data_IF_075976505822
#
_entry.id   IF_075976505822
#
_cell.length_a   1.000
_cell.length_b   1.000
_cell.length_c   1.000
_cell.angle_alpha   90.00
_cell.angle_beta   90.00
_cell.angle_gamma   90.00
#
_symmetry.space_group_name_H-M   'P 1'
#
loop_
_entity.id
_entity.type
_entity.pdbx_description
1 polymer ?
#
# COMPACT_ATOMS: atom_id res chain seq x y z
N UNK A 1 9.38 16.12 -1.67
CA UNK A 1 9.90 15.88 0.02
C UNK A 1 9.75 16.79 0.57
N UNK A 2 9.14 16.58 2.04
CA UNK A 2 9.48 18.13 2.91
C UNK A 2 9.98 17.33 3.98
N UNK A 3 10.79 17.88 5.00
CA UNK A 3 11.67 17.76 6.31
C UNK A 3 11.24 18.85 7.29
N UNK A 4 11.11 18.39 8.43
CA UNK A 4 10.74 19.11 9.31
C UNK A 4 11.75 18.56 10.28
N UNK A 5 11.99 19.84 11.13
CA UNK A 5 12.53 19.31 12.81
C UNK A 5 11.61 18.88 13.64
N UNK A 6 11.83 18.16 15.00
CA UNK A 6 11.71 17.44 15.65
C UNK A 6 9.90 18.09 16.10
N UNK A 7 10.32 19.54 16.64
CA UNK A 7 9.30 20.04 16.59
C UNK A 7 8.59 20.82 15.47
N UNK A 8 8.66 20.64 14.74
CA UNK A 8 7.19 21.09 13.37
C UNK A 8 7.83 21.78 12.57
N UNK A 9 8.75 22.16 12.65
CA UNK A 9 9.62 23.66 12.06
C UNK A 9 10.38 22.98 10.51
N UNK A 10 9.55 23.41 9.66
CA UNK A 10 10.03 23.07 8.12
C UNK A 10 11.87 23.38 8.02
N UNK A 11 12.42 22.46 7.86
CA UNK A 11 13.86 22.46 7.18
C UNK A 11 14.30 22.35 5.78
N UNK A 12 13.20 21.82 4.91
CA UNK A 12 13.20 21.42 4.01
C UNK A 12 12.50 23.24 3.32
N UNK A 13 13.21 23.97 2.34
CA UNK A 13 12.49 25.23 1.85
C UNK A 13 11.47 25.16 1.29
N UNK A 14 10.34 26.09 0.75
CA UNK A 14 9.45 26.11 0.61
C UNK A 14 8.21 25.06 -0.48
N UNK A 15 9.39 24.77 -1.12
CA UNK A 15 9.16 23.77 -2.63
C UNK A 15 9.39 22.47 -1.80
N UNK A 16 9.92 22.02 -0.69
CA UNK A 16 10.49 20.80 -0.26
C UNK A 16 11.31 20.29 -1.03
N UNK A 17 12.69 19.16 -0.81
CA UNK A 17 13.58 18.76 -1.73
C UNK A 17 13.14 18.35 -3.45
N UNK A 18 13.21 18.31 -4.55
CA UNK A 18 12.59 18.06 -5.36
C UNK A 18 13.32 17.43 -6.50
N UNK A 19 14.56 17.76 -5.62
CA UNK A 19 15.74 17.27 -7.02
C UNK A 19 15.18 15.73 -7.42
N UNK A 20 15.63 15.52 -8.46
CA UNK A 20 15.16 14.22 -9.53
C UNK A 20 13.86 13.40 -9.41
N UNK A 21 12.89 14.02 -8.52
CA UNK A 21 11.88 13.62 -7.91
C UNK A 21 10.45 14.37 -8.83
N UNK A 22 9.36 13.39 -9.08
CA UNK A 22 8.59 14.09 -9.89
C UNK A 22 7.18 13.20 -9.61
N UNK A 23 6.26 13.69 -9.19
CA UNK A 23 4.86 13.00 -8.25
C UNK A 23 5.13 11.40 -7.56
N UNK A 24 6.07 11.51 -6.37
CA UNK A 24 6.59 10.74 -5.45
C UNK A 24 4.66 9.99 -5.12
N UNK A 25 5.13 8.57 -5.70
CA UNK A 25 4.15 8.34 -4.62
C UNK A 25 4.19 6.53 -3.13
N UNK A 26 5.29 6.40 -3.46
CA UNK A 26 5.70 6.04 -1.91
C UNK A 26 7.26 6.13 -1.59
N UNK A 27 7.21 6.20 -0.21
CA UNK A 27 8.73 6.28 0.14
C UNK A 27 9.48 5.63 1.57
N UNK A 28 9.84 5.14 1.92
CA UNK A 28 10.85 4.34 3.00
C UNK A 28 12.11 4.70 3.19
N UNK A 29 12.64 4.88 4.48
CA UNK A 29 13.85 5.11 5.03
C UNK A 29 14.69 3.37 5.29
N UNK A 30 15.48 3.20 4.69
CA UNK A 30 16.69 2.29 5.31
C UNK A 30 17.25 2.04 6.59
N UNK A 31 17.96 1.05 7.18
CA UNK A 31 18.88 0.57 8.14
C UNK A 31 19.96 2.12 8.03
N UNK A 32 20.50 2.52 6.50
CA UNK A 32 21.58 3.13 7.11
C UNK A 32 21.39 4.80 6.18
N UNK A 33 20.03 4.77 7.06
CA UNK A 33 19.49 6.39 6.84
C UNK A 33 19.22 6.84 5.52
N UNK A 34 19.12 6.10 4.38
CA UNK A 34 19.02 6.23 3.06
C UNK A 34 17.06 6.34 2.47
N UNK A 35 16.99 7.51 2.14
CA UNK A 35 15.82 7.48 1.45
C UNK A 35 15.49 7.07 0.65
N UNK A 36 14.53 6.30 0.37
CA UNK A 36 14.39 5.74 -1.02
C UNK A 36 12.62 6.22 -1.68
N UNK A 37 12.82 6.30 -2.52
CA UNK A 37 11.40 7.11 -3.29
C UNK A 37 10.95 6.55 -4.20
N UNK A 38 9.99 6.32 -4.88
CA UNK A 38 9.36 5.73 -5.99
C UNK A 38 9.12 7.20 -6.43
N UNK A 39 9.63 7.51 -7.62
CA UNK A 39 8.81 8.78 -8.56
C UNK A 39 7.96 8.16 -9.66
N UNK A 40 7.13 8.28 -9.28
CA UNK A 40 5.74 7.89 -10.06
C UNK A 40 6.04 8.85 -11.95
N UNK A 41 6.16 10.21 -11.67
CA UNK A 41 5.79 11.06 -12.60
C UNK A 41 7.59 10.87 -13.71
N UNK A 42 8.36 10.81 -13.22
CA UNK A 42 9.22 10.46 -14.50
C UNK A 42 9.97 8.69 -14.52
N UNK A 43 9.49 7.99 -13.78
CA UNK A 43 9.35 6.55 -14.06
C UNK A 43 10.81 6.21 -13.11
N UNK A 44 11.47 6.50 -12.13
CA UNK A 44 12.44 6.65 -11.29
C UNK A 44 12.38 6.00 -10.00
N UNK A 45 13.46 5.10 -9.96
CA UNK A 45 13.48 4.77 -8.61
C UNK A 45 14.51 6.15 -8.10
N UNK A 46 14.63 7.17 -6.96
CA UNK A 46 15.46 7.98 -5.86
C UNK A 46 15.59 7.08 -5.17
N UNK A 47 17.16 7.79 -4.08
CA UNK A 47 17.53 7.05 -2.99
C UNK A 47 18.23 8.83 -2.81
N UNK A 48 17.61 9.24 -1.49
CA UNK A 48 18.82 10.10 -1.13
C UNK A 48 19.63 9.45 -0.11
N UNK A 49 20.95 9.78 -0.69
CA UNK A 49 22.32 8.48 0.40
C UNK A 49 22.47 9.32 1.83
N UNK A 50 22.23 8.51 2.55
CA UNK A 50 22.38 8.79 4.75
C UNK A 50 20.99 10.08 4.45
N UNK A 51 20.35 9.80 3.82
CA UNK A 51 19.13 11.12 3.87
C UNK A 51 20.18 12.62 3.50
N UNK A 52 20.82 12.92 2.59
CA UNK A 52 20.88 14.06 2.66
C UNK A 52 20.69 14.27 0.89
N UNK A 53 19.23 15.15 0.67
CA UNK A 53 18.85 15.66 -0.79
C UNK A 53 19.54 16.30 -1.44
N UNK A 54 20.79 16.47 -1.75
CA UNK A 54 22.16 16.65 -2.45
C UNK A 54 23.10 15.54 -2.69
N UNK A 55 22.76 14.70 -1.94
CA UNK A 55 22.85 13.50 -2.44
C UNK A 55 22.40 11.91 -3.27
N UNK A 56 21.85 12.38 -3.98
CA UNK A 56 20.77 11.69 -4.87
C UNK A 56 21.55 10.60 -5.77
N UNK A 57 20.87 10.02 -5.63
CA UNK A 57 20.83 8.56 -6.54
C UNK A 57 19.60 8.13 -7.28
N UNK A 58 19.79 8.15 -8.80
CA UNK A 58 18.78 7.04 -8.86
C UNK A 58 18.80 5.98 -9.89
N UNK A 59 17.74 5.35 -10.76
CA UNK A 59 17.87 4.24 -11.40
C UNK A 59 16.42 4.63 -12.46
N UNK A 60 16.73 4.62 -13.91
CA UNK A 60 15.95 5.46 -14.72
C UNK A 60 15.19 4.20 -15.17
N UNK A 61 13.69 3.29 -14.76
CA UNK A 61 13.02 3.01 -15.11
C UNK A 61 12.67 3.23 -17.16
N UNK A 62 12.41 1.72 -17.69
CA UNK A 62 11.19 1.57 -18.90
C UNK A 62 10.20 3.38 -18.73
N UNK A 63 10.83 3.82 -19.68
CA UNK A 63 9.42 5.15 -20.29
C UNK A 63 7.68 4.26 -19.95
N UNK A 64 6.82 5.05 -18.80
CA UNK A 64 5.75 4.40 -18.32
C UNK A 64 6.07 3.08 -17.70
N UNK A 65 6.81 2.80 -16.53
CA UNK A 65 6.80 1.77 -15.42
C UNK A 65 6.01 2.31 -14.16
N UNK A 66 6.15 3.92 -13.77
CA UNK A 66 5.28 4.29 -13.15
C UNK A 66 5.66 3.67 -11.59
N UNK A 67 6.89 3.74 -11.14
CA UNK A 67 7.58 3.50 -9.77
C UNK A 67 5.76 3.89 -9.06
N UNK A 68 5.47 2.68 -7.69
CA UNK A 68 3.99 3.25 -7.38
C UNK A 68 4.80 3.07 -5.68
N UNK A 69 5.33 1.99 -5.05
CA UNK A 69 6.00 1.64 -3.52
C UNK A 69 6.82 1.18 -3.77
N UNK A 70 7.66 1.60 -2.28
CA UNK A 70 8.92 0.81 -2.07
C UNK A 70 8.35 0.24 -0.71
N UNK A 71 9.36 -1.34 -0.59
CA UNK A 71 9.62 -1.95 0.70
C UNK A 71 11.04 -2.36 0.89
N UNK A 72 11.99 -2.49 1.99
CA UNK A 72 13.05 -2.81 2.62
C UNK A 72 13.28 -3.97 3.10
N UNK A 73 13.98 -4.94 2.19
CA UNK A 73 14.14 -6.16 3.11
C UNK A 73 15.37 -6.29 4.10
N UNK A 74 15.39 -7.04 4.60
CA UNK A 74 16.52 -7.20 5.66
C UNK A 74 17.85 -7.21 5.58
N UNK A 75 17.91 -7.73 4.00
CA UNK A 75 19.78 -7.54 3.59
C UNK A 75 19.68 -6.28 2.80
N UNK A 76 18.92 -5.06 2.94
CA UNK A 76 18.92 -3.64 2.66
C UNK A 76 18.45 -3.55 1.39
N UNK A 77 17.71 -4.39 -0.20
CA UNK A 77 17.44 -4.55 -1.07
C UNK A 77 15.85 -4.08 -0.53
N UNK A 78 15.66 -3.50 -1.96
CA UNK A 78 14.32 -2.38 -2.17
C UNK A 78 13.68 -3.22 -3.04
N UNK A 79 12.40 -3.90 -2.66
CA UNK A 79 11.00 -4.30 -3.54
C UNK A 79 10.88 -2.77 -4.08
N UNK A 80 10.52 -3.27 -5.43
CA UNK A 80 9.60 -1.83 -5.77
C UNK A 80 8.46 -2.17 -6.81
N UNK A 81 6.61 -1.65 -6.38
CA UNK A 81 5.95 -1.84 -7.80
C UNK A 81 5.83 -0.85 -8.11
N UNK A 82 5.58 -1.23 -10.11
CA UNK A 82 6.21 -0.59 -11.15
C UNK A 82 3.77 -0.65 -11.24
N UNK A 83 3.51 0.53 -11.58
CA UNK A 83 2.18 0.49 -11.39
C UNK A 83 1.45 0.92 -12.70
N UNK A 84 2.35 1.70 -13.64
CA UNK A 84 1.64 2.26 -14.71
C UNK A 84 1.72 1.16 -16.06
N UNK A 85 0.79 0.69 -16.83
CA UNK A 85 0.79 -0.46 -17.45
C UNK A 85 0.60 0.52 -18.67
N UNK A 86 0.97 0.32 -19.93
CA UNK A 86 0.89 0.65 -20.89
C UNK A 86 -0.17 0.20 -21.98
N UNK A 87 -0.31 0.62 -22.91
CA UNK A 87 -1.45 0.58 -24.23
C UNK A 87 -1.71 -1.49 -23.97
N UNK A 88 -2.54 -1.70 -23.77
CA UNK A 88 -2.84 -3.52 -23.98
C UNK A 88 -2.53 -3.87 -22.64
N UNK A 89 -2.30 -3.34 -21.32
CA UNK A 89 -2.36 -3.57 -20.56
C UNK A 89 -1.32 -5.29 -20.02
N UNK A 90 -0.49 -5.27 -20.59
CA UNK A 90 0.66 -6.01 -20.39
C UNK A 90 1.10 -6.76 -19.08
N UNK A 91 0.11 -5.98 -17.84
CA UNK A 91 0.57 -6.35 -16.37
C UNK A 91 1.71 -5.74 -15.79
N UNK A 92 1.57 -5.55 -14.70
CA UNK A 92 2.78 -4.31 -13.46
C UNK A 92 4.14 -5.17 -13.73
N UNK A 93 4.89 -4.80 -13.49
CA UNK A 93 6.45 -4.99 -13.44
C UNK A 93 6.57 -4.88 -11.75
N UNK A 94 7.00 -6.25 -11.30
CA UNK A 94 7.93 -6.08 -9.73
C UNK A 94 9.54 -5.91 -9.84
N UNK A 95 9.92 -5.16 -9.28
CA UNK A 95 11.93 -5.23 -9.30
C UNK A 95 12.02 -5.21 -8.22
N UNK A 96 13.51 -5.27 -7.77
CA UNK A 96 14.42 -5.64 -6.66
C UNK A 96 15.77 -4.46 -6.59
N UNK A 97 16.24 -3.81 -6.07
CA UNK A 97 17.35 -3.21 -6.66
C UNK A 97 17.91 -2.85 -4.74
N UNK A 98 19.76 -3.14 -5.29
CA UNK A 98 20.46 -3.07 -3.89
C UNK A 98 21.54 -1.42 -4.85
N UNK A 99 21.95 -0.57 -3.95
CA UNK A 99 22.85 0.24 -3.48
C UNK A 99 24.34 -0.35 -3.80
N UNK A 100 25.14 -0.30 -5.04
CA UNK A 100 26.39 -0.49 -5.04
C UNK A 100 27.44 0.68 -5.38
N UNK A 101 27.91 0.98 -4.25
CA UNK A 101 28.44 2.60 -4.27
C UNK A 101 27.61 3.77 -4.50
N UNK A 102 27.70 4.09 -5.54
CA UNK A 102 27.11 5.72 -5.48
C UNK A 102 25.64 4.97 -7.03
N UNK A 103 25.63 3.71 -7.15
CA UNK A 103 24.63 3.48 -7.88
C UNK A 103 23.40 2.21 -7.19
N UNK A 104 22.35 2.29 -8.65
CA UNK A 104 21.26 1.55 -8.00
C UNK A 104 21.36 0.39 -9.07
N UNK A 105 21.32 -0.71 -8.62
CA UNK A 105 21.85 -2.25 -9.58
C UNK A 105 20.03 -3.04 -9.27
N UNK A 106 19.08 -3.02 -10.37
CA UNK A 106 18.12 -3.71 -10.78
C UNK A 106 19.07 -4.82 -10.24
N UNK A 107 18.57 -6.04 -9.63
CA UNK A 107 18.64 -7.47 -9.25
C UNK A 107 17.51 -8.37 -9.41
N UNK A 108 16.51 -7.75 -10.01
CA UNK A 108 15.14 -8.36 -10.11
C UNK A 108 14.06 -8.43 -10.72
N UNK A 109 13.59 -9.05 -11.77
CA UNK A 109 12.50 -8.38 -12.70
C UNK A 109 11.62 -9.16 -12.91
N UNK A 110 10.23 -9.10 -12.58
CA UNK A 110 9.43 -9.88 -12.26
C UNK A 110 7.69 -9.14 -13.12
N UNK A 111 7.56 -10.08 -14.24
CA UNK A 111 6.35 -9.57 -15.54
C UNK A 111 5.09 -10.38 -14.48
N UNK A 112 4.24 -9.97 -14.18
CA UNK A 112 2.75 -9.94 -13.79
C UNK A 112 1.88 -9.87 -14.60
N UNK A 113 1.18 -11.07 -14.72
CA UNK A 113 0.16 -11.40 -15.91
C UNK A 113 -0.67 -9.97 -16.35
N UNK A 114 -1.07 -10.11 -17.37
CA UNK A 114 -2.02 -9.02 -17.59
C UNK A 114 -3.23 -8.85 -16.83
N UNK A 115 -3.45 -7.48 -17.18
CA UNK A 115 -4.50 -6.96 -16.22
C UNK A 115 -4.00 -6.56 -15.03
N UNK A 116 -3.06 -7.30 -14.21
CA UNK A 116 -2.36 -6.44 -13.00
C UNK A 116 -2.34 -5.20 -12.78
N UNK A 117 -2.43 -4.51 -11.31
CA UNK A 117 -2.45 -3.10 -11.53
C UNK A 117 -1.84 -2.86 -10.17
N UNK A 118 -0.89 -2.84 -9.94
CA UNK A 118 0.02 -2.87 -8.67
C UNK A 118 0.00 -1.65 -7.73
N UNK A 119 -0.11 -1.85 -6.53
CA UNK A 119 0.12 -0.98 -5.53
C UNK A 119 0.93 -0.95 -4.59
N UNK A 120 0.44 -1.18 -3.06
CA UNK A 120 1.72 -1.24 -2.04
C UNK A 120 1.98 -2.69 -2.21
N UNK A 121 3.82 -2.66 -1.90
CA UNK A 121 4.24 -3.83 -1.44
C UNK A 121 4.44 -3.82 -0.13
N UNK A 122 4.20 -5.31 0.77
CA UNK A 122 4.91 -5.51 2.11
C UNK A 122 5.68 -6.71 2.04
N UNK A 123 6.36 -6.65 3.16
CA UNK A 123 7.33 -8.06 2.84
C UNK A 123 7.11 -8.72 4.59
N UNK A 124 7.14 -9.98 4.26
CA UNK A 124 7.00 -11.28 5.35
C UNK A 124 8.30 -11.63 5.71
N UNK A 125 8.66 -12.49 6.96
CA UNK A 125 9.52 -12.93 7.59
C UNK A 125 10.67 -13.68 6.78
N UNK A 126 10.57 -13.89 5.81
CA UNK A 126 10.84 -15.13 4.57
C UNK A 126 12.03 -13.92 3.52
N UNK A 127 11.03 -12.52 3.67
CA UNK A 127 11.61 -11.61 2.30
C UNK A 127 10.51 -11.71 1.29
N UNK A 128 9.54 -12.35 1.51
CA UNK A 128 8.53 -12.39 0.19
C UNK A 128 8.00 -11.46 0.05
N UNK A 129 8.17 -10.75 -1.24
CA UNK A 129 7.09 -9.24 -1.37
C UNK A 129 5.57 -9.79 -1.02
N UNK A 130 4.81 -9.50 -0.39
CA UNK A 130 3.20 -9.09 -0.87
C UNK A 130 2.74 -8.25 -1.56
N UNK A 131 2.08 -8.24 -2.58
CA UNK A 131 1.92 -6.89 -3.81
C UNK A 131 0.77 -6.91 -3.47
N UNK A 132 -0.34 -5.60 -3.42
CA UNK A 132 -1.75 -5.35 -3.91
C UNK A 132 -1.67 -5.26 -5.34
N UNK A 133 -2.56 -5.73 -6.25
CA UNK A 133 -3.49 -5.35 -7.34
C UNK A 133 -4.72 -5.30 -7.45
N UNK A 134 -5.31 -4.10 -7.82
CA UNK A 134 -5.98 -3.18 -7.85
C UNK A 134 -7.11 -3.88 -8.89
N UNK A 135 -6.53 -4.06 -10.33
CA UNK A 135 -7.57 -3.79 -11.83
C UNK A 135 -7.89 -5.65 -11.87
N UNK A 136 -7.31 -6.10 -11.09
CA UNK A 136 -7.64 -7.95 -11.41
C UNK A 136 -7.74 -8.46 -9.41
N UNK A 137 -7.95 -7.67 -8.62
CA UNK A 137 -8.28 -7.79 -7.70
C UNK A 137 -8.07 -9.27 -6.90
N UNK A 138 -6.01 -8.86 -6.40
CA UNK A 138 -5.70 -9.72 -6.52
C UNK A 138 -4.54 -9.73 -5.60
N UNK A 139 -3.84 -10.36 -5.06
CA UNK A 139 -3.02 -10.30 -3.99
C UNK A 139 -1.74 -11.30 -4.41
N UNK A 140 -0.45 -10.45 -5.08
CA UNK A 140 0.39 -11.26 -5.62
C UNK A 140 1.64 -11.66 -4.59
N UNK A 141 2.18 -12.95 -3.89
CA UNK A 141 3.24 -13.41 -3.56
C UNK A 141 4.24 -13.69 -4.06
N UNK A 142 4.93 -12.69 -4.35
CA UNK A 142 6.52 -12.80 -4.50
C UNK A 142 8.00 -13.49 -4.15
N UNK A 143 8.46 -14.04 -4.41
CA UNK A 143 9.68 -14.69 -3.73
C UNK A 143 10.59 -14.01 -4.08
N UNK A 144 11.92 -14.41 -3.13
CA UNK A 144 13.46 -13.48 -3.71
C UNK A 144 13.88 -14.38 -4.87
N UNK A 145 13.61 -15.23 -5.54
CA UNK A 145 13.92 -15.81 -6.59
C UNK A 145 12.71 -15.56 -7.96
N UNK A 146 11.85 -14.32 -7.75
CA UNK A 146 11.16 -14.38 -8.71
C UNK A 146 10.03 -14.84 -8.87
N UNK A 147 9.79 -16.03 -8.40
CA UNK A 147 8.59 -16.79 -8.51
C UNK A 147 6.98 -16.29 -8.09
N UNK A 148 5.96 -16.10 -8.43
CA UNK A 148 4.94 -15.94 -7.30
C UNK A 148 3.63 -16.69 -7.52
N UNK A 149 2.94 -16.23 -6.59
CA UNK A 149 1.50 -16.87 -6.47
C UNK A 149 0.45 -15.71 -6.32
N UNK A 150 -0.46 -16.13 -6.89
CA UNK A 150 -1.95 -15.17 -6.96
C UNK A 150 -3.10 -15.55 -6.00
N UNK A 151 -3.35 -14.58 -5.25
CA UNK A 151 -4.71 -14.87 -4.62
C UNK A 151 -5.79 -14.27 -5.08
N UNK A 152 -7.03 -14.80 -5.07
CA UNK A 152 -8.05 -13.52 -5.63
C UNK A 152 -9.79 -14.14 -4.81
N UNK A 153 -10.49 -13.05 -4.85
CA UNK A 153 -11.47 -13.42 -4.63
C UNK A 153 -11.99 -14.29 -3.09
N UNK A 154 -10.97 -14.02 -2.04
CA UNK A 154 -11.19 -14.75 -1.04
C UNK A 154 -11.37 -13.50 -0.10
N UNK A 155 -11.81 -13.81 1.27
CA UNK A 155 -11.88 -12.99 2.70
C UNK A 155 -12.04 -11.50 1.84
N UNK A 156 -13.32 -10.63 0.99
CA UNK A 156 -13.41 -9.60 0.75
C UNK A 156 -12.35 -8.96 0.23
N UNK A 157 -11.27 -9.47 -0.37
CA UNK A 157 -10.36 -8.40 -1.11
C UNK A 157 -11.15 -8.21 -2.31
N UNK A 158 -11.39 -6.74 -2.78
CA UNK A 158 -11.89 -6.43 -3.65
C UNK A 158 -11.24 -5.01 -4.03
N UNK A 159 -10.64 -4.96 -5.19
CA UNK A 159 -9.70 -3.91 -5.31
C UNK A 159 -8.25 -3.46 -4.47
N UNK A 160 -8.01 -4.64 -4.35
CA UNK A 160 -6.75 -3.82 -3.12
C UNK A 160 -5.99 -3.22 -3.25
N UNK A 161 -5.62 -1.86 -2.52
CA UNK A 161 -4.75 -0.56 -2.42
C UNK A 161 -3.84 -1.12 -1.37
N UNK A 162 -4.59 -0.64 -0.51
CA UNK A 162 -2.80 -1.35 0.20
C UNK A 162 -2.46 -2.46 1.08
N UNK A 163 -1.41 -3.20 1.43
CA UNK A 163 -1.08 -4.38 2.21
C UNK A 163 -0.13 -4.35 3.25
N UNK A 164 -0.31 -4.87 4.27
CA UNK A 164 1.01 -5.48 5.11
C UNK A 164 0.92 -6.35 5.59
N UNK A 165 2.01 -7.11 6.27
CA UNK A 165 2.10 -7.93 6.81
C UNK A 165 2.24 -7.68 8.35
N UNK A 166 1.41 -8.42 9.30
CA UNK A 166 1.53 -8.53 10.89
C UNK A 166 2.87 -9.27 11.30
N UNK A 167 2.89 -9.38 12.73
CA UNK A 167 4.13 -9.79 13.30
C UNK A 167 3.84 -11.56 13.45
N UNK A 168 2.51 -12.59 12.97
CA UNK A 168 2.53 -14.00 12.72
C UNK A 168 2.73 -14.57 11.54
N UNK A 169 3.54 -13.02 10.45
CA UNK A 169 3.30 -13.22 9.07
C UNK A 169 1.78 -13.33 8.46
N UNK A 170 0.77 -12.99 8.90
CA UNK A 170 -0.92 -12.86 8.28
C UNK A 170 -1.16 -10.93 7.27
N UNK A 171 -1.37 -11.38 6.34
CA UNK A 171 -1.70 -10.31 5.62
C UNK A 171 -2.80 -9.70 5.56
N UNK A 172 -2.92 -8.33 5.66
CA UNK A 172 -3.37 -7.59 5.92
C UNK A 172 -4.23 -6.53 4.69
N UNK A 173 -5.33 -5.91 4.48
CA UNK A 173 -5.34 -5.95 3.22
C UNK A 173 -6.67 -4.62 3.05
N UNK A 174 -5.98 -3.25 2.55
CA UNK A 174 -6.91 -2.43 2.60
C UNK A 174 -7.30 -2.36 1.21
N UNK A 175 -9.04 -2.37 0.83
CA UNK A 175 -9.62 -2.94 0.04
C UNK A 175 -10.29 -1.04 -0.36
N UNK A 176 -9.61 -0.57 -2.09
CA UNK A 176 -10.22 0.07 -2.69
C UNK A 176 -11.55 0.14 -3.15
N UNK A 177 -12.05 -1.20 -3.99
CA UNK A 177 -13.25 -1.08 -4.03
C UNK A 177 -14.47 -1.75 -2.94
N UNK A 178 -15.42 -1.21 -3.15
CA UNK A 178 -16.89 -2.05 -2.13
C UNK A 178 -17.23 -3.36 -2.55
N UNK A 179 -17.81 -4.07 -1.82
CA UNK A 179 -18.36 -5.24 -2.54
C UNK A 179 -20.04 -5.39 -2.44
N UNK A 180 -21.04 -5.39 -3.32
CA UNK A 180 -22.17 -5.35 -3.61
C UNK A 180 -22.58 -4.32 -4.14
N UNK A 181 -23.87 -3.72 -3.61
CA UNK A 181 -24.96 -2.77 -4.05
C UNK A 181 -25.63 -2.22 -2.95
N UNK A 182 -25.82 -1.56 -1.67
CA UNK A 182 -24.29 -0.30 -1.77
C UNK A 182 -23.03 -0.89 -1.60
N UNK A 183 -22.30 -0.44 -2.09
CA UNK A 183 -21.02 -0.82 -2.00
C UNK A 183 -20.65 -0.87 -0.46
N UNK A 184 -19.96 -1.82 0.14
CA UNK A 184 -19.38 -2.06 1.76
C UNK A 184 -18.08 -2.47 1.58
N UNK A 185 -17.16 -1.13 1.87
CA UNK A 185 -15.58 -0.92 1.73
C UNK A 185 -15.55 -2.03 3.53
N UNK A 186 -13.75 -2.97 3.23
CA UNK A 186 -13.27 -3.27 4.21
C UNK A 186 -11.74 -3.31 4.42
N UNK A 187 -11.54 -3.68 5.59
CA UNK A 187 -10.58 -4.47 5.66
C UNK A 187 -10.15 -6.30 5.27
N UNK A 188 -9.45 -6.95 4.61
CA UNK A 188 -9.51 -8.34 4.26
C UNK A 188 -8.08 -8.78 5.28
N UNK A 189 -8.29 -9.84 6.12
CA UNK A 189 -6.78 -10.53 6.43
C UNK A 189 -6.59 -12.13 5.66
N UNK A 190 -5.91 -12.39 5.67
CA UNK A 190 -5.63 -13.34 4.77
C UNK A 190 -4.40 -14.11 5.72
N UNK A 191 -4.38 -15.80 5.63
CA UNK A 191 -3.49 -16.43 6.60
C UNK A 191 -1.85 -16.57 5.55
N UNK A 192 -1.03 -16.17 6.80
CA UNK A 192 0.45 -16.12 6.12
C UNK A 192 1.24 -16.88 5.45
N UNK A 193 2.90 -16.78 5.58
CA UNK A 193 3.44 -18.18 5.26
C UNK A 193 3.57 -18.76 6.24
N UNK A 194 3.25 -18.31 7.43
CA UNK A 194 3.59 -18.83 9.09
C UNK A 194 2.02 -19.55 9.06
N UNK A 195 1.76 -20.57 8.51
CA UNK A 195 0.45 -21.06 8.56
C UNK A 195 0.15 -22.01 10.08
N UNK A 196 1.24 -22.65 10.75
CA UNK A 196 1.31 -22.65 12.15
C UNK A 196 -0.04 -21.61 13.17
N UNK A 197 0.18 -20.22 12.42
CA UNK A 197 -0.31 -19.01 13.45
C UNK A 197 -1.81 -18.72 12.65
N UNK A 198 -1.89 -19.61 11.91
CA UNK A 198 -3.58 -19.66 11.09
C UNK A 198 -4.38 -20.18 11.47
N UNK A 199 -5.97 -19.89 11.23
CA UNK A 199 -6.73 -21.04 12.05
C UNK A 199 -6.56 -22.02 11.53
N UNK A 200 -7.07 -23.16 12.19
CA UNK A 200 -7.18 -24.46 11.59
C UNK A 200 -7.31 -25.09 10.56
N UNK A 201 -6.36 -25.44 9.36
CA UNK A 201 -7.30 -25.87 8.12
C UNK A 201 -6.45 -24.89 7.39
N UNK A 202 -6.60 -23.90 7.78
CA UNK A 202 -6.08 -22.93 6.32
C UNK A 202 -4.47 -22.76 6.01
N UNK A 203 -4.41 -22.76 4.84
CA UNK A 203 -3.11 -22.35 4.56
C UNK A 203 -3.21 -20.78 3.84
N UNK A 204 -1.71 -20.88 3.30
CA UNK A 204 -1.30 -19.45 2.71
C UNK A 204 -1.86 -19.04 1.66
N UNK A 205 -2.78 -17.99 1.64
CA UNK A 205 -3.30 -17.10 1.02
C UNK A 205 -5.15 -17.47 1.07
N UNK A 206 -5.37 -18.64 2.35
CA UNK A 206 -6.49 -18.56 2.50
C UNK A 206 -6.93 -17.68 3.22
N UNK A 207 -8.30 -16.91 3.40
CA UNK A 207 -8.97 -16.15 3.80
C UNK A 207 -9.33 -16.28 5.63
N UNK A 208 -8.74 -15.62 6.41
CA UNK A 208 -9.32 -15.51 7.67
C UNK A 208 -10.61 -14.31 8.01
N UNK A 209 -10.51 -13.32 7.48
CA UNK A 209 -11.65 -12.47 7.40
C UNK A 209 -12.95 -13.10 6.70
N UNK A 210 -14.25 -12.83 7.17
CA UNK A 210 -15.42 -12.92 6.55
C UNK A 210 -15.24 -12.52 4.61
N UNK A 211 -16.36 -13.63 4.02
CA UNK A 211 -15.98 -13.04 2.46
C UNK A 211 -16.76 -11.74 2.35
N UNK A 212 -16.99 -10.85 3.14
CA UNK A 212 -17.02 -9.13 3.70
C UNK A 212 -16.19 -8.50 3.19
N UNK A 213 -15.15 -8.96 3.86
CA UNK A 213 -14.04 -8.82 4.94
C UNK A 213 -14.54 -8.02 6.29
N UNK A 214 -13.92 -7.14 6.80
CA UNK A 214 -14.12 -6.51 8.05
C UNK A 214 -14.77 -5.22 7.72
N UNK A 215 -16.06 -5.11 8.06
CA UNK A 215 -16.72 -4.00 7.97
C UNK A 215 -17.38 -3.04 8.93
N UNK A 216 -17.63 -1.88 8.89
CA UNK A 216 -17.32 -1.13 10.23
C UNK A 216 -19.13 -0.45 9.99
N UNK A 217 -20.23 -0.70 10.47
CA UNK A 217 -21.61 0.18 11.01
C UNK A 217 -20.93 0.91 12.11
N UNK A 218 -21.48 2.24 11.21
CA UNK A 218 -22.02 3.13 12.12
C UNK A 218 -22.63 3.33 13.48
N UNK A 219 -23.11 2.26 13.65
CA UNK A 219 -24.16 1.97 15.09
C UNK A 219 -25.68 2.74 14.85
N UNK A 220 -26.04 3.16 13.21
CA UNK A 220 -27.11 3.78 13.46
C UNK A 220 -27.35 5.33 13.14
N UNK A 221 -25.99 5.69 13.36
CA UNK A 221 -25.98 7.31 13.14
C UNK A 221 -25.47 8.02 11.74
N UNK A 222 -25.78 8.84 11.13
CA UNK A 222 -25.28 9.40 9.91
C UNK A 222 -23.92 9.53 9.72
N UNK A 223 -22.76 8.81 8.99
CA UNK A 223 -21.37 9.51 9.15
C UNK A 223 -21.37 11.05 8.80
N UNK A 224 -20.51 12.02 9.77
CA UNK A 224 -20.40 13.51 9.17
C UNK A 224 -19.07 13.32 9.08
N UNK A 225 -18.68 14.54 8.45
CA UNK A 225 -16.98 14.91 8.17
C UNK A 225 -16.97 15.50 9.05
N UNK A 226 -15.50 15.85 9.31
CA UNK A 226 -14.98 16.66 10.68
C UNK A 226 -16.10 18.14 11.30
N UNK A 227 -16.38 18.38 9.86
CA UNK A 227 -16.65 19.68 10.33
C UNK A 227 -18.56 19.47 10.40
N UNK A 228 -19.00 18.31 10.89
CA UNK A 228 -19.90 18.19 10.96
C UNK A 228 -21.09 17.80 9.51
N UNK A 229 -20.97 18.51 8.70
CA UNK A 229 -21.22 17.96 7.20
C UNK A 229 -22.03 16.75 6.95
N UNK A 230 -22.76 16.24 6.90
CA UNK A 230 -22.80 14.88 6.12
C UNK A 230 -21.82 14.05 4.94
N UNK A 231 -21.38 13.13 4.55
CA UNK A 231 -20.28 12.50 4.26
C UNK A 231 -20.96 12.52 2.13
N UNK A 232 -22.37 12.72 2.38
CA UNK A 232 -22.63 12.89 0.89
C UNK A 232 -23.09 13.97 0.65
N UNK A 233 -22.68 15.01 1.33
CA UNK A 233 -22.94 16.40 1.13
C UNK A 233 -24.30 16.61 1.75
N UNK A 234 -24.83 18.01 2.13
CA UNK A 234 -26.08 18.79 2.78
C UNK A 234 -27.37 18.01 1.70
N UNK A 235 -28.55 17.40 2.06
CA UNK A 235 -29.14 16.61 1.28
C UNK A 235 -28.98 15.79 0.10
N UNK A 236 -28.12 14.89 0.62
CA UNK A 236 -27.34 14.04 -0.30
C UNK A 236 -28.35 12.86 0.38
N UNK A 237 -28.14 11.60 0.36
CA UNK A 237 -28.34 10.44 1.11
C UNK A 237 -27.51 9.96 2.21
N UNK A 238 -28.35 9.57 3.20
CA UNK A 238 -27.54 9.54 4.29
C UNK A 238 -26.47 8.25 4.00
N UNK A 239 -25.05 8.44 4.85
CA UNK A 239 -23.79 7.21 4.88
C UNK A 239 -24.18 7.06 6.32
N UNK A 240 -24.13 5.39 5.93
CA UNK A 240 -23.98 4.76 7.56
C UNK A 240 -23.31 4.03 7.80
N UNK A 241 -22.05 3.64 6.66
CA UNK A 241 -20.96 2.93 6.24
C UNK A 241 -19.38 4.11 6.51
N UNK A 242 -18.88 4.24 8.04
CA UNK A 242 -17.85 5.10 8.11
C UNK A 242 -16.54 4.67 7.17
N UNK A 243 -16.41 3.54 7.05
CA UNK A 243 -15.26 2.87 5.91
C UNK A 243 -15.95 3.56 4.31
N UNK A 244 -14.96 3.76 3.73
CA UNK A 244 -14.64 4.13 2.18
C UNK A 244 -13.51 3.56 1.74
N UNK A 245 -13.22 3.84 0.39
CA UNK A 245 -12.19 3.24 -0.35
C UNK A 245 -10.71 3.15 0.29
N UNK A 246 -9.90 2.29 1.02
CA UNK A 246 -8.74 2.47 1.65
C UNK A 246 -7.82 2.69 0.89
N UNK A 247 -6.41 3.33 1.22
CA UNK A 247 -5.54 3.63 0.01
C UNK A 247 -4.24 2.80 0.73
N UNK A 248 -4.33 2.54 2.29
CA UNK A 248 -3.08 2.37 2.97
C UNK A 248 -3.43 1.57 3.89
N UNK A 249 -2.74 0.12 4.73
CA UNK A 249 -2.43 0.08 5.89
C UNK A 249 -1.40 -0.60 6.64
N UNK A 250 -1.33 -0.05 7.79
CA UNK A 250 -0.08 -0.42 8.75
C UNK A 250 -0.56 -1.27 10.09
N UNK A 251 0.38 -2.16 10.27
CA UNK A 251 0.10 -2.84 11.06
C UNK A 251 1.09 -1.79 12.38
N UNK A 252 0.67 -1.52 13.94
CA UNK A 252 1.63 -0.93 14.58
C UNK A 252 2.28 -2.29 15.53
N UNK A 253 3.17 -1.81 16.57
CA UNK A 253 3.69 -2.67 17.13
C UNK A 253 2.53 -3.09 18.99
N UNK A 254 1.79 -2.70 18.81
CA UNK A 254 0.10 -2.56 19.59
C UNK A 254 -0.25 -3.91 19.11
N UNK A 255 -0.36 -4.18 17.98
CA UNK A 255 -1.12 -4.98 17.03
C UNK A 255 -2.35 -4.60 16.49
N UNK A 256 -2.62 -3.41 16.45
CA UNK A 256 -3.50 -2.33 16.01
C UNK A 256 -3.18 -2.29 14.31
N UNK A 257 -4.33 -2.60 13.71
CA UNK A 257 -4.41 -2.31 12.05
C UNK A 257 -4.99 -0.71 11.87
N UNK A 258 -4.21 0.18 10.95
CA UNK A 258 -4.47 1.59 10.77
C UNK A 258 -4.49 1.46 9.09
N UNK A 259 -5.96 2.19 8.67
CA UNK A 259 -6.17 2.18 7.44
C UNK A 259 -6.67 3.42 7.09
N UNK A 260 -5.82 3.84 5.99
CA UNK A 260 -5.93 5.13 5.15
C UNK A 260 -7.48 5.23 5.22
N UNK A 261 -8.60 5.88 5.30
CA UNK A 261 -9.68 5.84 4.70
C UNK A 261 -10.30 7.33 3.71
N UNK A 262 -9.61 7.25 3.14
CA UNK A 262 -9.08 8.34 2.00
C UNK A 262 -9.73 8.62 0.65
N UNK A 263 -10.74 7.70 0.02
CA UNK A 263 -11.14 8.45 -0.76
C UNK A 263 -12.47 8.15 -0.26
N UNK A 264 -13.71 9.56 -0.56
CA UNK A 264 -15.10 9.62 -0.60
C UNK A 264 -15.92 8.43 -1.72
N UNK A 265 -16.75 7.83 -1.54
CA UNK A 265 -17.39 7.02 -3.23
C UNK A 265 -18.33 8.30 -2.97
N UNK A 266 -18.22 9.18 -4.24
CA UNK A 266 -19.64 10.00 -4.46
C UNK A 266 -20.32 9.16 -5.92
N UNK A 267 -21.65 9.02 -5.97
CA UNK A 267 -22.09 8.54 -6.97
C UNK A 267 -22.27 9.32 -8.64
N UNK A 268 -21.41 10.68 -8.10
CA UNK A 268 -21.98 11.60 -9.32
C UNK A 268 -20.14 12.42 -9.84
N UNK A 269 -18.97 11.63 -9.06
CA UNK A 269 -17.68 12.69 -9.38
C UNK A 269 -16.45 11.92 -9.42
N UNK A 270 -16.63 10.51 -10.17
CA UNK A 270 -15.24 9.54 -10.72
C UNK A 270 -14.75 10.33 -11.98
N UNK A 271 -15.21 11.58 -12.35
CA UNK A 271 -14.50 12.10 -13.69
C UNK A 271 -14.08 13.60 -13.47
N UNK A 272 -14.09 14.03 -12.41
CA UNK A 272 -14.06 15.89 -12.58
C UNK A 272 -12.75 15.83 -11.54
N UNK A 273 -13.00 15.24 -10.22
CA UNK A 273 -11.99 15.92 -8.96
C UNK A 273 -12.15 14.46 -7.92
N UNK A 274 -10.48 14.44 -7.25
CA UNK A 274 -10.31 13.75 -6.24
C UNK A 274 -11.18 13.92 -5.39
N UNK A 275 -12.22 13.38 -4.93
CA UNK A 275 -12.63 13.68 -3.68
C UNK A 275 -11.60 12.81 -2.57
N UNK A 276 -10.52 13.64 -2.35
CA UNK A 276 -10.10 13.16 -1.10
C UNK A 276 -10.90 12.36 0.19
N UNK A 277 -10.70 11.89 1.12
CA UNK A 277 -11.27 11.36 2.00
C UNK A 277 -10.53 12.29 3.11
N UNK A 278 -10.85 12.31 4.35
CA UNK A 278 -10.99 12.58 5.47
C UNK A 278 -10.44 12.14 7.00
N UNK A 279 -10.70 10.53 7.25
CA UNK A 279 -10.22 9.65 8.00
C UNK A 279 -9.49 8.79 7.90
N UNK A 280 -9.15 8.73 9.48
CA UNK A 280 -8.06 7.44 9.37
C UNK A 280 -8.86 6.44 10.40
N UNK A 281 -8.84 4.88 10.02
CA UNK A 281 -9.77 4.05 11.11
C UNK A 281 -8.57 3.24 11.74
N UNK A 282 -8.49 2.61 12.84
CA UNK A 282 -7.81 1.95 13.89
C UNK A 282 -8.65 1.20 14.15
N UNK A 283 -8.27 -0.39 14.01
CA UNK A 283 -8.89 -1.73 14.11
C UNK A 283 -8.01 -2.28 15.75
N UNK A 284 -8.38 -2.25 16.19
CA UNK A 284 -7.84 -2.24 17.98
C UNK A 284 -7.39 -3.84 18.14
N UNK A 285 -5.92 -3.86 18.03
CA UNK A 285 -4.72 -5.17 18.42
C UNK A 285 -5.98 -6.54 17.90
N UNK A 286 -5.98 -6.30 16.43
CA UNK A 286 -6.87 -7.34 15.99
C UNK A 286 -5.67 -7.69 15.19
N UNK A 287 -4.37 -7.30 14.66
CA UNK A 287 -3.14 -7.73 14.26
C UNK A 287 -2.12 -8.44 14.98
N UNK A 288 -1.14 -9.38 14.66
CA UNK A 288 -0.17 -9.89 15.45
C UNK A 288 0.96 -8.69 15.76
N UNK A 289 1.95 -7.99 16.89
CA UNK A 289 2.84 -7.32 16.89
C UNK A 289 3.56 -7.75 15.92
N UNK A 290 4.34 -6.58 15.06
CA UNK A 290 5.55 -7.24 14.70
C UNK A 290 6.74 -7.80 15.33
N UNK A 291 7.60 -8.89 15.67
CA UNK A 291 8.70 -9.44 16.28
C UNK A 291 9.41 -7.94 16.15
N UNK A 292 10.26 -7.55 17.27
CA UNK A 292 11.35 -7.06 17.59
C UNK A 292 12.33 -7.31 16.52
N UNK A 293 12.87 -6.78 15.80
CA UNK A 293 14.77 -6.78 15.09
C UNK A 293 15.50 -6.54 16.42
N UNK A 294 16.03 -7.70 16.40
CA UNK A 294 17.25 -8.06 17.50
C UNK A 294 18.41 -7.48 16.13
#
# INVERSE_FOLDING_TARGET
MSQFSSTGIPISGPLGYISALYRVQGTVSDKNNNIWMASYGNDRIVVYLNGDPNSAIYYQEPANSGPFDIAIAQDGSAWVSNSKTSAGNPGSVINKYVISGSQLIKTLDVQLPAGSSTREVSLDSQGNAWVASVNDSTIYKIAPNGTFVAYNGQGGVSGPWGVTVDGDDNIWVANFEGIGFPPQFSISKLCGINTAKCPTGLTTGDAISPSTGYTLPSAGSQVLLADGTPLNGVGGPPSFNPLMRLTHAISDQAGNVWAANNWKPLPFSDNYFNPGGDGMVVFIGIAAPPQMSQ
#
